data_IF_683570576975
#
_entry.id   IF_683570576975
#
_cell.length_a   1.000
_cell.length_b   1.000
_cell.length_c   1.000
_cell.angle_alpha   90.00
_cell.angle_beta   90.00
_cell.angle_gamma   90.00
#
_symmetry.space_group_name_H-M   'P 1'
#
loop_
_entity.id
_entity.type
_entity.pdbx_description
1 polymer ?
#
# COMPACT_ATOMS: atom_id res chain seq x y z
N UNK A 1 23.65 29.60 -6.76
CA UNK A 1 22.59 29.55 -7.59
C UNK A 1 21.22 30.37 -7.37
N UNK A 2 20.26 30.62 -8.27
CA UNK A 2 19.33 32.03 -7.53
C UNK A 2 17.83 30.99 -7.32
N UNK A 3 17.67 31.56 -6.43
CA UNK A 3 16.46 31.12 -5.91
C UNK A 3 15.55 32.06 -5.63
N UNK A 4 13.86 31.10 -5.86
CA UNK A 4 12.74 32.21 -5.66
C UNK A 4 11.92 31.73 -4.59
N UNK A 5 11.59 32.49 -3.85
CA UNK A 5 11.07 31.53 -2.31
C UNK A 5 9.66 32.54 -2.02
N UNK A 6 8.83 31.43 -1.71
CA UNK A 6 6.93 31.79 -1.69
C UNK A 6 6.97 31.68 -0.11
N UNK A 7 6.21 32.23 0.48
CA UNK A 7 5.95 32.90 1.58
C UNK A 7 7.28 32.79 3.05
N UNK A 8 8.49 33.89 2.10
CA UNK A 8 9.40 34.43 2.78
C UNK A 8 8.89 34.65 4.33
N UNK A 9 7.72 35.38 4.44
CA UNK A 9 7.35 36.37 5.95
C UNK A 9 6.66 35.40 6.74
N UNK A 10 6.54 34.09 6.22
CA UNK A 10 5.93 33.42 7.37
C UNK A 10 7.02 32.34 8.42
N UNK A 11 6.38 31.43 9.27
CA UNK A 11 6.99 30.97 10.01
C UNK A 11 8.21 30.03 9.73
N UNK A 12 8.29 29.69 8.92
CA UNK A 12 9.58 28.54 8.29
C UNK A 12 9.95 29.15 7.21
N UNK A 13 9.84 29.82 6.26
CA UNK A 13 9.98 30.80 5.28
C UNK A 13 11.58 31.70 5.75
N UNK A 14 11.23 32.28 6.79
CA UNK A 14 11.93 33.15 7.11
C UNK A 14 13.39 32.44 7.41
N UNK A 15 13.27 31.22 7.62
CA UNK A 15 15.08 30.51 7.87
C UNK A 15 15.07 29.85 6.65
N UNK A 16 14.40 29.26 5.38
CA UNK A 16 14.46 28.97 4.66
C UNK A 16 15.84 30.44 3.89
N UNK A 17 14.84 31.74 3.30
CA UNK A 17 15.30 32.35 2.69
C UNK A 17 16.78 32.85 3.19
N UNK A 18 16.72 33.05 4.74
CA UNK A 18 17.69 33.78 5.26
C UNK A 18 19.18 32.67 5.08
N UNK A 19 18.89 31.27 4.97
CA UNK A 19 20.15 30.13 5.05
C UNK A 19 20.86 29.93 3.80
N UNK A 20 19.44 30.25 3.12
CA UNK A 20 19.79 29.96 1.14
C UNK A 20 21.44 31.40 1.21
N UNK A 21 20.80 32.73 1.56
CA UNK A 21 22.06 34.25 1.75
C UNK A 21 23.31 33.67 2.74
N UNK A 22 22.84 32.37 3.47
CA UNK A 22 24.10 32.41 4.29
C UNK A 22 25.11 31.31 3.45
N UNK A 23 24.45 30.66 2.25
CA UNK A 23 25.26 29.79 2.02
C UNK A 23 25.50 30.46 0.44
N UNK A 24 25.47 31.87 0.53
CA UNK A 24 26.02 32.63 -0.71
C UNK A 24 25.40 32.69 -1.75
N UNK A 25 24.01 32.38 -1.63
CA UNK A 25 22.91 32.35 -3.01
C UNK A 25 22.33 33.38 -3.47
N UNK A 26 21.84 33.85 -4.53
CA UNK A 26 20.85 35.07 -4.81
C UNK A 26 19.56 34.75 -4.63
N UNK A 27 18.82 35.24 -4.11
CA UNK A 27 17.64 34.94 -3.61
C UNK A 27 16.37 36.01 -3.95
N UNK A 28 15.67 35.83 -4.60
CA UNK A 28 14.46 36.39 -4.66
C UNK A 28 13.18 36.11 -3.81
N UNK A 29 12.74 37.19 -2.84
CA UNK A 29 11.06 36.80 -2.02
C UNK A 29 10.54 37.72 -2.21
N UNK A 30 8.94 36.86 -3.15
CA UNK A 30 7.79 37.41 -3.25
C UNK A 30 6.76 37.70 -1.70
N UNK A 31 6.72 39.09 -1.45
CA UNK A 31 5.63 39.43 -0.07
C UNK A 31 4.90 40.45 -0.63
N UNK A 32 3.95 40.08 -0.40
CA UNK A 32 2.36 41.23 -0.05
C UNK A 32 2.76 42.61 0.67
N UNK A 33 3.55 42.70 1.79
CA UNK A 33 4.26 43.99 2.20
C UNK A 33 5.68 43.81 2.44
N UNK A 34 6.04 44.92 1.83
CA UNK A 34 8.07 44.64 1.96
C UNK A 34 8.63 44.84 2.87
N UNK A 35 7.85 45.70 3.98
CA UNK A 35 8.11 46.15 4.88
C UNK A 35 8.21 45.03 6.49
N UNK A 36 7.79 44.15 6.09
CA UNK A 36 7.60 42.61 6.86
C UNK A 36 9.25 42.19 7.12
N UNK A 37 9.82 41.98 5.85
CA UNK A 37 11.33 41.79 5.97
C UNK A 37 12.15 42.98 6.08
N UNK A 38 12.61 42.78 7.72
CA UNK A 38 13.54 43.52 8.43
C UNK A 38 15.17 43.19 7.82
N UNK A 39 15.04 42.07 7.22
CA UNK A 39 16.87 41.47 7.24
C UNK A 39 17.03 41.94 6.03
N UNK A 40 18.03 42.63 6.09
CA UNK A 40 18.93 43.34 4.75
C UNK A 40 19.73 42.45 4.37
N UNK A 41 20.04 42.01 2.96
CA UNK A 41 21.48 41.72 2.69
C UNK A 41 21.60 41.37 0.83
N UNK A 42 23.36 41.92 0.43
CA UNK A 42 23.45 42.02 -1.13
C UNK A 42 22.61 40.97 -2.22
N UNK A 43 22.75 40.29 -1.85
CA UNK A 43 22.62 39.10 -2.43
C UNK A 43 20.20 38.49 -2.76
N UNK A 44 20.00 39.77 -1.68
CA UNK A 44 18.70 39.63 -1.39
C UNK A 44 17.82 40.83 -2.23
N UNK A 45 16.82 40.10 -3.30
CA UNK A 45 15.72 41.22 -3.82
C UNK A 45 14.33 40.96 -3.43
N UNK A 46 13.57 41.81 -2.98
CA UNK A 46 12.20 41.73 -2.17
C UNK A 46 11.71 42.14 -3.45
N UNK A 47 10.24 41.28 -3.65
CA UNK A 47 9.22 41.69 -4.49
C UNK A 47 7.61 42.00 -3.99
N UNK A 48 7.32 42.91 -3.67
CA UNK A 48 6.04 43.73 -3.43
C UNK A 48 5.00 42.64 -4.13
N UNK A 49 3.93 41.96 -4.30
CA UNK A 49 3.22 41.21 -4.47
C UNK A 49 2.59 39.96 -3.97
N UNK A 50 1.60 39.64 -4.92
CA UNK A 50 1.01 38.50 -4.32
C UNK A 50 1.61 37.27 -5.43
N UNK A 51 1.56 35.87 -4.39
CA UNK A 51 1.62 34.32 -5.31
C UNK A 51 0.78 34.06 -6.00
N UNK A 52 -0.74 34.34 -5.24
CA UNK A 52 -1.84 34.09 -6.26
C UNK A 52 -2.02 34.97 -7.97
N UNK A 53 -1.17 35.93 -8.08
CA UNK A 53 -1.57 37.05 -9.14
C UNK A 53 -0.03 36.65 -10.32
N UNK A 54 -0.71 35.70 -11.14
CA UNK A 54 0.18 35.41 -12.76
C UNK A 54 1.33 36.12 -13.02
N UNK A 55 0.39 37.64 -12.90
CA UNK A 55 1.10 38.61 -13.39
C UNK A 55 2.39 38.97 -11.97
N UNK A 56 2.16 39.46 -11.41
CA UNK A 56 3.11 39.88 -10.22
C UNK A 56 4.25 38.35 -9.97
N UNK A 57 3.58 37.16 -10.12
CA UNK A 57 4.98 36.31 -10.08
C UNK A 57 5.65 36.08 -11.32
N UNK A 58 4.67 36.58 -12.76
CA UNK A 58 5.77 36.71 -13.74
C UNK A 58 6.52 37.66 -14.08
N UNK A 59 6.24 38.98 -13.35
CA UNK A 59 6.95 39.82 -13.15
C UNK A 59 8.36 40.03 -12.58
N UNK A 60 7.90 39.53 -11.28
CA UNK A 60 9.07 38.64 -9.98
C UNK A 60 9.81 37.89 -10.79
N UNK A 61 9.40 36.89 -11.23
CA UNK A 61 10.45 35.82 -11.74
C UNK A 61 11.10 36.58 -13.06
N UNK A 62 10.48 36.92 -13.94
CA UNK A 62 11.31 37.80 -15.26
C UNK A 62 11.99 38.94 -14.60
N UNK A 63 12.22 40.22 -13.51
CA UNK A 63 12.80 41.01 -13.03
C UNK A 63 13.74 40.39 -12.49
N UNK A 64 13.87 38.95 -11.93
CA UNK A 64 14.98 38.26 -11.60
C UNK A 64 15.87 37.34 -11.79
N UNK A 65 15.11 37.27 -12.74
CA UNK A 65 16.11 36.47 -14.31
C UNK A 65 16.76 37.24 -14.73
N UNK A 66 16.30 38.56 -14.99
CA UNK A 66 17.66 39.89 -15.68
C UNK A 66 18.65 40.38 -15.08
N UNK A 67 18.46 40.29 -13.59
CA UNK A 67 19.01 40.94 -12.53
C UNK A 67 20.10 39.65 -11.98
N UNK A 68 19.83 38.64 -12.33
CA UNK A 68 20.61 37.99 -11.12
C UNK A 68 20.87 36.32 -12.31
N UNK A 69 20.33 36.55 -13.27
CA UNK A 69 20.36 35.52 -13.73
C UNK A 69 19.18 34.22 -13.62
N UNK A 70 19.17 33.19 -14.98
CA UNK A 70 18.15 32.55 -14.54
C UNK A 70 17.63 31.71 -13.32
N UNK A 71 16.34 31.53 -12.87
CA UNK A 71 15.87 31.03 -11.42
C UNK A 71 16.20 29.63 -11.77
N UNK A 72 16.78 28.98 -10.80
CA UNK A 72 17.56 27.46 -10.90
C UNK A 72 16.59 26.79 -9.88
N UNK A 73 16.22 27.36 -9.25
CA UNK A 73 15.37 26.92 -7.78
C UNK A 73 14.10 28.02 -7.24
N UNK A 74 12.62 27.49 -7.25
CA UNK A 74 11.87 27.79 -6.67
C UNK A 74 11.51 27.16 -5.40
N UNK A 75 11.08 27.86 -3.78
CA UNK A 75 10.97 27.32 -2.33
C UNK A 75 9.62 27.51 -2.32
N UNK A 76 8.85 26.60 -2.07
CA UNK A 76 7.41 26.87 -1.44
C UNK A 76 7.21 26.84 -0.21
N UNK A 77 7.11 27.66 0.86
CA UNK A 77 6.63 27.76 2.29
C UNK A 77 5.53 28.20 2.68
N UNK A 78 4.38 28.01 2.07
CA UNK A 78 2.90 28.33 2.34
C UNK A 78 2.54 27.24 2.67
N UNK A 79 1.51 27.56 3.66
CA UNK A 79 0.63 27.20 4.81
C UNK A 79 -0.87 28.05 4.53
N UNK A 80 -1.87 27.40 4.60
CA UNK A 80 -3.13 28.50 4.56
C UNK A 80 -3.05 28.85 6.04
N UNK A 81 -3.25 29.93 6.91
CA UNK A 81 -3.43 30.13 8.16
C UNK A 81 -4.53 30.31 8.65
N UNK A 82 -4.86 29.96 9.70
CA UNK A 82 -6.21 30.30 10.68
C UNK A 82 -6.35 31.54 11.36
N UNK A 83 -6.87 32.38 12.12
CA UNK A 83 -7.50 32.69 12.84
C UNK A 83 -6.48 32.44 14.62
N UNK A 84 -5.98 31.58 14.73
CA UNK A 84 -5.19 31.00 15.66
C UNK A 84 -4.05 29.89 15.32
N UNK A 85 -3.29 29.34 16.11
CA UNK A 85 -3.22 28.19 16.00
C UNK A 85 -4.29 26.85 16.48
N UNK A 86 -5.23 27.20 17.28
CA UNK A 86 -5.81 26.27 17.88
C UNK A 86 -6.25 25.68 16.59
N UNK A 87 -6.60 24.51 16.69
CA UNK A 87 -6.78 23.22 15.33
C UNK A 87 -7.82 23.69 14.84
N UNK A 88 -9.25 24.05 15.72
CA UNK A 88 -10.93 24.40 15.22
C UNK A 88 -11.01 26.07 14.92
N UNK A 89 -9.87 26.60 14.78
CA UNK A 89 -9.94 28.21 14.37
C UNK A 89 -10.55 28.34 12.89
N UNK A 90 -11.02 29.35 12.83
CA UNK A 90 -11.42 29.28 11.79
C UNK A 90 -10.47 29.97 10.39
N UNK A 91 -10.61 28.98 9.14
CA UNK A 91 -9.47 29.56 8.05
C UNK A 91 -9.48 30.74 7.62
N UNK A 92 -8.55 31.57 7.62
CA UNK A 92 -8.88 32.74 7.35
C UNK A 92 -7.98 33.07 5.53
N UNK A 93 -6.93 32.07 5.46
CA UNK A 93 -6.41 31.83 4.12
C UNK A 93 -7.12 32.11 3.14
N UNK A 94 -7.03 32.18 1.78
CA UNK A 94 -8.07 32.47 0.53
C UNK A 94 -8.07 30.60 0.09
N UNK A 95 -9.18 29.80 -0.30
CA UNK A 95 -9.12 28.55 -0.84
C UNK A 95 -8.15 28.51 -1.85
N UNK A 96 -7.67 27.18 -2.29
CA UNK A 96 -6.64 26.74 -2.96
C UNK A 96 -5.11 27.30 -3.20
N UNK A 97 -4.82 28.15 -1.89
CA UNK A 97 -3.78 28.81 -1.95
C UNK A 97 -2.18 27.80 -1.75
N UNK A 98 -2.21 26.66 -1.87
CA UNK A 98 -1.35 26.13 -2.03
C UNK A 98 -1.64 25.70 -3.46
N UNK A 99 -2.10 25.40 -3.89
CA UNK A 99 -2.18 24.19 -5.46
C UNK A 99 -2.31 25.37 -6.43
N UNK A 100 -3.02 26.73 -6.34
CA UNK A 100 -3.30 27.95 -7.42
C UNK A 100 -1.35 28.40 -7.28
N UNK A 101 -0.52 28.85 -6.12
CA UNK A 101 0.81 29.40 -6.28
C UNK A 101 1.55 28.08 -6.78
N UNK A 102 1.59 26.61 -6.66
CA UNK A 102 2.35 25.99 -6.90
C UNK A 102 1.80 25.83 -8.78
N UNK A 103 0.98 25.68 -9.36
CA UNK A 103 0.37 25.76 -10.73
C UNK A 103 1.38 26.76 -11.02
N UNK A 104 0.90 28.21 -10.95
CA UNK A 104 1.81 28.99 -11.07
C UNK A 104 3.09 29.21 -11.46
N UNK A 105 3.83 28.52 -10.21
CA UNK A 105 5.29 28.38 -10.11
C UNK A 105 5.79 27.26 -11.35
N UNK A 106 4.78 26.31 -11.41
CA UNK A 106 5.37 25.34 -12.12
C UNK A 106 5.19 25.70 -13.51
N UNK A 107 3.80 26.24 -14.26
CA UNK A 107 4.23 27.31 -15.36
C UNK A 107 5.56 28.39 -16.06
N UNK A 108 5.44 28.94 -15.46
CA UNK A 108 7.14 29.78 -15.07
C UNK A 108 7.94 29.21 -15.02
N UNK A 109 8.80 28.03 -14.52
CA UNK A 109 9.64 27.14 -15.00
C UNK A 109 9.75 26.44 -15.82
N UNK A 110 8.72 25.81 -16.33
CA UNK A 110 8.75 25.07 -17.78
C UNK A 110 8.54 25.99 -18.46
N UNK A 111 8.33 27.74 -18.57
CA UNK A 111 8.48 28.45 -20.13
C UNK A 111 10.01 28.87 -20.23
N UNK A 112 10.68 28.65 -19.17
CA UNK A 112 11.93 29.66 -18.78
C UNK A 112 12.99 28.59 -19.65
N UNK A 113 13.53 29.63 -20.17
CA UNK A 113 15.03 28.74 -20.97
C UNK A 113 15.71 27.72 -20.15
N UNK A 114 15.77 27.86 -18.91
CA UNK A 114 16.78 27.03 -18.07
C UNK A 114 16.69 25.31 -17.98
N UNK A 115 17.93 24.88 -18.13
CA UNK A 115 18.10 23.24 -18.07
C UNK A 115 17.64 22.93 -16.89
N UNK A 116 16.23 22.30 -16.76
CA UNK A 116 16.18 20.85 -15.21
C UNK A 116 16.17 22.02 -13.91
N UNK A 117 15.43 23.08 -14.27
CA UNK A 117 14.99 23.99 -12.96
C UNK A 117 14.23 23.28 -12.07
N UNK A 118 14.08 23.32 -10.90
CA UNK A 118 13.54 22.91 -9.59
C UNK A 118 12.49 23.39 -8.39
N UNK A 119 11.27 22.73 -8.53
CA UNK A 119 10.67 22.98 -7.49
C UNK A 119 10.22 22.28 -6.09
N UNK A 120 10.14 22.47 -5.10
CA UNK A 120 10.37 21.92 -3.56
C UNK A 120 8.90 22.64 -2.87
N UNK A 121 8.04 22.02 -2.70
CA UNK A 121 7.29 22.45 -2.07
C UNK A 121 7.11 21.94 -0.74
N UNK A 122 6.12 22.60 0.40
CA UNK A 122 6.46 22.11 1.89
C UNK A 122 5.18 21.67 1.56
N UNK A 123 4.82 20.37 2.38
CA UNK A 123 3.94 19.77 2.51
C UNK A 123 3.50 18.73 3.33
N UNK A 124 2.25 18.26 3.81
CA UNK A 124 2.40 17.85 5.49
C UNK A 124 1.74 16.43 5.80
N UNK A 125 2.60 15.57 6.06
CA UNK A 125 2.40 14.21 6.50
C UNK A 125 0.58 13.96 7.09
N UNK A 126 0.40 13.42 6.35
CA UNK A 126 -1.01 12.91 5.99
C UNK A 126 -2.02 13.60 4.85
N UNK A 127 -0.99 14.08 3.43
CA UNK A 127 -1.73 14.46 2.46
C UNK A 127 -1.59 12.85 1.35
N UNK A 128 -2.14 12.93 0.56
CA UNK A 128 -2.12 12.35 -0.45
C UNK A 128 -1.72 10.73 -0.13
N UNK A 129 -1.01 9.83 -0.40
CA UNK A 129 0.05 8.62 -0.45
C UNK A 129 0.35 8.56 0.93
N UNK A 130 0.71 9.61 1.73
CA UNK A 130 0.94 9.72 2.83
C UNK A 130 0.50 8.96 4.18
N UNK A 131 -1.03 9.27 4.01
CA UNK A 131 -2.28 9.02 4.79
C UNK A 131 -1.97 7.72 4.97
N UNK A 132 -1.53 6.55 4.47
CA UNK A 132 -1.40 5.23 4.79
C UNK A 132 -1.00 5.06 5.72
N UNK A 133 0.36 5.57 5.92
CA UNK A 133 1.84 5.35 7.08
C UNK A 133 1.26 6.52 8.30
N UNK A 134 0.51 7.76 7.58
CA UNK A 134 -0.33 8.54 9.18
C UNK A 134 -0.48 7.80 10.21
N UNK A 135 -0.40 8.07 11.45
CA UNK A 135 -0.73 7.24 12.70
C UNK A 135 -2.38 7.55 12.93
N UNK A 136 -3.27 6.77 12.95
CA UNK A 136 -4.82 6.33 13.19
C UNK A 136 -5.48 7.59 13.74
N UNK A 137 -4.86 8.77 15.01
CA UNK A 137 -5.27 9.39 15.85
C UNK A 137 -4.61 10.72 15.26
N UNK A 138 -4.25 10.66 14.32
CA UNK A 138 -3.75 12.18 13.94
C UNK A 138 -4.50 12.22 12.55
N UNK A 139 -4.72 11.02 12.04
CA UNK A 139 -5.94 11.18 11.01
C UNK A 139 -7.33 11.12 11.53
N UNK A 140 -7.61 11.03 12.92
CA UNK A 140 -8.77 11.21 13.52
C UNK A 140 -8.47 12.89 13.65
N UNK A 141 -7.97 13.23 13.85
CA UNK A 141 -7.43 14.92 14.35
C UNK A 141 -7.56 15.65 13.57
N UNK A 142 -7.02 15.24 12.21
CA UNK A 142 -7.25 15.82 10.99
C UNK A 142 -8.30 16.39 10.25
N UNK A 143 -9.17 14.99 10.03
CA UNK A 143 -10.72 15.39 9.73
C UNK A 143 -11.46 15.41 10.42
N UNK A 144 -11.56 15.55 11.91
CA UNK A 144 -12.45 15.97 12.57
C UNK A 144 -12.28 17.67 13.44
N UNK A 145 -10.87 18.27 12.30
CA UNK A 145 -10.95 20.35 13.16
C UNK A 145 -10.65 20.17 11.72
N UNK A 146 -10.68 21.55 11.78
CA UNK A 146 -10.08 22.81 10.63
C UNK A 146 -8.98 22.93 9.99
N UNK A 147 -8.41 21.71 10.65
CA UNK A 147 -7.18 21.43 9.27
C UNK A 147 -7.72 20.79 8.73
N UNK A 148 -8.41 19.88 7.98
CA UNK A 148 -9.39 19.38 6.97
C UNK A 148 -9.22 20.33 5.90
N UNK A 149 -9.61 21.42 5.81
CA UNK A 149 -9.59 21.92 4.97
C UNK A 149 -8.05 22.87 4.14
N UNK A 150 -7.11 22.80 4.95
CA UNK A 150 -5.53 22.59 5.00
C UNK A 150 -5.48 21.71 4.45
N UNK A 151 -5.77 20.43 4.61
CA UNK A 151 -4.90 18.56 4.17
C UNK A 151 -5.88 18.95 2.64
N UNK A 152 -7.21 19.21 2.36
CA UNK A 152 -7.53 19.79 1.38
C UNK A 152 -6.55 19.97 0.34
N UNK A 153 -6.70 21.25 0.53
CA UNK A 153 -5.80 22.02 -0.38
C UNK A 153 -4.12 21.63 -0.58
N UNK A 154 -3.57 20.77 0.65
CA UNK A 154 -2.07 20.01 0.35
C UNK A 154 -2.39 18.36 -0.60
N UNK A 155 -3.83 17.79 -0.83
CA UNK A 155 -4.06 16.74 -1.13
C UNK A 155 -4.31 16.88 -2.66
N UNK A 156 -4.98 18.48 -2.91
CA UNK A 156 -4.64 19.10 -4.36
C UNK A 156 -3.44 19.68 -5.33
N UNK A 157 -2.45 19.98 -4.28
CA UNK A 157 -0.84 20.18 -4.91
C UNK A 157 -0.15 18.85 -6.08
N UNK A 158 -0.25 17.95 -5.82
CA UNK A 158 -0.41 16.37 -6.32
C UNK A 158 -0.39 16.69 -7.57
N UNK A 159 -1.75 16.36 -8.16
CA UNK A 159 -2.47 16.75 -9.51
C UNK A 159 -2.12 18.16 -10.04
N UNK A 160 -1.71 18.99 -9.67
CA UNK A 160 -1.05 20.46 -10.27
C UNK A 160 0.66 20.20 -11.01
N UNK A 161 0.88 19.52 -9.86
CA UNK A 161 2.86 19.24 -9.93
C UNK A 161 2.44 18.21 -11.32
N UNK A 162 1.84 17.27 -11.26
CA UNK A 162 1.50 16.19 -12.63
C UNK A 162 1.45 16.96 -13.44
N UNK A 163 0.20 17.46 -13.55
CA UNK A 163 -0.02 18.24 -14.87
C UNK A 163 1.12 19.31 -15.60
N UNK A 164 1.45 20.32 -14.76
CA UNK A 164 2.49 21.39 -14.80
C UNK A 164 3.48 21.09 -15.29
N UNK A 165 4.36 20.43 -14.23
CA UNK A 165 5.82 19.85 -14.01
C UNK A 165 6.04 19.30 -15.71
N UNK A 166 5.78 18.97 -16.17
CA UNK A 166 5.90 17.90 -17.52
C UNK A 166 7.38 17.05 -16.98
N UNK A 167 8.03 16.90 -18.23
CA UNK A 167 9.35 16.64 -18.12
C UNK A 167 10.75 16.94 -17.76
N UNK A 168 10.30 18.61 -17.51
CA UNK A 168 11.50 19.34 -17.28
C UNK A 168 11.67 19.78 -16.16
N UNK A 169 10.88 20.62 -15.40
CA UNK A 169 10.80 20.58 -14.27
C UNK A 169 11.02 19.33 -12.81
N UNK A 170 12.42 19.50 -12.39
CA UNK A 170 12.06 19.06 -11.26
C UNK A 170 11.78 18.92 -10.17
N UNK A 171 11.00 18.25 -9.29
CA UNK A 171 10.25 18.32 -8.42
C UNK A 171 10.44 17.66 -7.25
N UNK A 172 9.79 18.50 -5.73
CA UNK A 172 9.78 16.98 -4.81
C UNK A 172 9.00 17.87 -3.91
N UNK A 173 8.15 17.26 -2.88
CA UNK A 173 7.70 17.27 -2.06
C UNK A 173 7.65 16.76 -0.58
N UNK A 174 8.01 17.95 -0.46
CA UNK A 174 8.86 17.68 1.43
C UNK A 174 7.43 17.91 2.20
N UNK A 175 7.42 16.13 2.84
CA UNK A 175 6.11 16.24 3.17
C UNK A 175 6.45 16.01 5.35
N UNK A 176 6.19 17.35 5.17
CA UNK A 176 6.70 18.17 6.73
C UNK A 176 5.94 17.42 7.65
N UNK A 177 6.35 16.57 8.87
CA UNK A 177 5.64 16.16 10.34
C UNK A 177 5.52 17.91 11.17
N UNK A 178 4.74 17.63 12.24
CA UNK A 178 4.27 18.80 12.68
C UNK A 178 5.98 19.46 13.09
N UNK A 179 5.33 21.15 12.69
CA UNK A 179 6.44 21.82 13.14
C UNK A 179 6.62 22.45 14.10
N UNK A 180 7.55 22.32 14.69
CA UNK A 180 7.72 23.42 16.18
C UNK A 180 9.25 24.03 16.16
N UNK A 181 8.99 25.49 17.22
CA UNK A 181 10.11 26.56 16.88
C UNK A 181 11.03 26.64 16.13
N UNK A 182 12.19 27.21 16.64
CA UNK A 182 13.86 26.75 15.68
C UNK A 182 14.45 26.15 16.16
N UNK A 183 15.28 25.87 15.81
CA UNK A 183 16.42 24.61 16.02
C UNK A 183 16.54 24.10 15.15
N UNK A 184 18.06 23.46 14.93
CA UNK A 184 19.08 22.89 13.97
C UNK A 184 19.50 21.49 14.60
N UNK A 185 18.33 20.21 14.11
CA UNK A 185 18.30 19.26 14.10
C UNK A 185 19.10 18.29 13.50
N UNK A 186 19.57 17.02 13.36
CA UNK A 186 19.47 16.45 12.25
C UNK A 186 18.44 15.79 11.68
N UNK A 187 17.96 16.31 10.24
CA UNK A 187 17.26 15.60 9.95
C UNK A 187 17.17 14.10 9.32
N UNK A 188 16.26 13.29 9.25
CA UNK A 188 16.12 11.81 8.35
C UNK A 188 14.87 12.39 7.47
N UNK A 189 15.12 12.20 6.17
CA UNK A 189 14.31 12.03 5.28
C UNK A 189 13.94 10.66 5.32
N UNK A 190 12.43 10.00 4.68
CA UNK A 190 11.77 8.66 4.55
C UNK A 190 11.18 8.70 3.54
N UNK A 191 10.77 8.08 2.89
CA UNK A 191 9.76 7.52 1.69
C UNK A 191 8.19 7.77 2.28
N UNK A 192 7.19 8.42 1.53
CA UNK A 192 6.07 9.30 1.74
C UNK A 192 5.62 7.80 2.44
N UNK A 193 5.45 6.07 1.73
CA UNK A 193 4.97 5.00 2.52
C UNK A 193 5.68 4.16 3.60
N UNK A 194 6.73 4.92 4.64
CA UNK A 194 7.15 5.00 5.60
C UNK A 194 6.94 5.63 6.52
N UNK A 195 6.65 5.35 7.79
CA UNK A 195 6.03 5.68 9.30
C UNK A 195 7.54 6.67 9.55
N UNK A 196 6.96 8.01 9.86
CA UNK A 196 8.26 8.84 10.48
C UNK A 196 8.85 8.67 11.18
N UNK A 197 10.16 8.95 11.27
CA UNK A 197 10.95 8.33 12.61
C UNK A 197 10.51 9.38 13.63
N UNK A 198 10.14 10.57 13.87
CA UNK A 198 9.48 11.43 14.72
C UNK A 198 8.12 11.98 14.25
N UNK A 199 6.99 12.40 15.00
CA UNK A 199 5.90 13.18 15.33
C UNK A 199 6.30 14.63 14.86
N UNK A 200 7.33 15.40 15.04
CA UNK A 200 7.67 16.90 15.53
C UNK A 200 9.07 16.91 14.39
N UNK A 201 9.41 18.30 14.20
CA UNK A 201 10.15 18.55 13.35
C UNK A 201 10.71 19.94 13.46
N UNK A 202 11.73 20.71 13.35
CA UNK A 202 11.92 22.01 14.03
C UNK A 202 11.66 23.01 12.68
N UNK A 203 10.65 23.83 12.55
CA UNK A 203 11.07 24.86 11.29
C UNK A 203 11.95 25.29 10.70
N UNK A 204 13.48 25.36 11.66
CA UNK A 204 14.02 25.75 10.80
C UNK A 204 15.13 24.73 10.09
N UNK A 205 14.70 22.93 11.13
CA UNK A 205 15.79 22.33 10.47
C UNK A 205 15.14 21.54 8.89
N UNK A 206 13.18 22.03 9.09
CA UNK A 206 13.12 21.69 7.85
C UNK A 206 12.82 22.64 6.47
N UNK A 207 13.38 24.00 6.78
CA UNK A 207 13.73 24.50 6.02
C UNK A 207 14.89 24.44 5.31
N UNK A 208 15.90 24.35 6.18
CA UNK A 208 17.33 24.53 5.63
C UNK A 208 17.43 22.95 4.57
N UNK A 209 16.89 21.73 5.16
CA UNK A 209 16.79 20.98 4.64
C UNK A 209 16.23 21.17 3.09
N UNK A 210 15.06 21.67 2.89
CA UNK A 210 14.44 21.85 1.44
C UNK A 210 15.56 23.00 0.49
N UNK A 211 16.23 23.46 1.35
CA UNK A 211 17.07 24.41 0.42
C UNK A 211 18.35 23.65 0.44
N UNK A 212 18.76 22.60 0.91
CA UNK A 212 19.81 21.73 0.49
C UNK A 212 19.10 20.87 -0.24
N UNK A 213 18.23 20.80 -0.37
CA UNK A 213 17.46 19.76 -1.71
C UNK A 213 17.15 20.35 -2.99
N UNK A 214 17.49 21.90 -2.69
CA UNK A 214 17.00 22.84 -3.66
C UNK A 214 18.21 23.16 -4.96
N UNK A 215 19.32 23.05 -3.82
CA UNK A 215 20.60 23.77 -4.26
C UNK A 215 21.34 22.38 -4.43
N UNK A 216 20.78 21.48 -4.41
CA UNK A 216 21.26 20.09 -5.40
C UNK A 216 22.50 19.28 -4.15
N UNK A 217 22.67 19.56 -2.91
CA UNK A 217 23.45 19.00 -1.81
C UNK A 217 22.98 17.54 -1.96
N UNK A 218 22.08 17.22 -2.29
CA UNK A 218 21.77 15.34 -2.08
C UNK A 218 21.26 14.81 -3.30
N UNK A 219 22.08 15.72 -4.69
CA UNK A 219 22.37 15.61 -6.14
C UNK A 219 20.56 15.39 -6.40
N UNK A 220 20.42 14.13 -6.86
CA UNK A 220 19.09 13.41 -7.83
C UNK A 220 18.34 13.07 -6.90
N UNK A 221 18.61 12.49 -5.70
CA UNK A 221 17.86 11.71 -4.27
C UNK A 221 16.57 11.76 -4.00
N UNK A 222 16.24 13.20 -4.28
CA UNK A 222 14.71 13.67 -4.15
C UNK A 222 13.78 13.96 -5.13
N UNK A 223 14.57 14.40 -6.61
CA UNK A 223 14.20 14.76 -7.70
C UNK A 223 12.92 13.92 -7.97
N UNK A 224 11.84 14.29 -8.90
CA UNK A 224 10.55 13.63 -9.21
C UNK A 224 10.00 12.82 -8.24
N UNK A 225 9.73 13.31 -7.34
CA UNK A 225 9.34 12.49 -5.99
C UNK A 225 8.60 12.86 -4.81
N UNK A 226 7.35 12.61 -5.57
CA UNK A 226 6.42 12.47 -3.87
C UNK A 226 7.09 10.96 -3.58
N UNK A 227 7.55 10.08 -4.42
CA UNK A 227 8.20 8.72 -4.02
C UNK A 227 7.11 7.89 -3.26
N UNK A 228 5.86 8.11 -3.59
CA UNK A 228 5.01 6.94 -4.15
C UNK A 228 5.40 6.38 -5.05
N UNK A 229 6.38 5.42 -5.41
CA UNK A 229 7.10 5.14 -6.23
C UNK A 229 6.09 3.78 -6.79
N UNK A 230 5.45 3.94 -8.08
CA UNK A 230 5.26 3.31 -8.94
C UNK A 230 6.97 2.41 -8.99
N UNK A 231 7.17 1.97 -8.09
CA UNK A 231 7.84 0.68 -8.78
C UNK A 231 6.74 0.02 -9.50
N UNK A 232 7.28 -0.12 -10.52
CA UNK A 232 5.94 -0.82 -11.52
C UNK A 232 5.82 -2.14 -10.53
N UNK A 233 4.68 -2.37 -9.83
CA UNK A 233 4.63 -3.41 -9.16
C UNK A 233 5.27 -4.74 -9.87
N UNK A 234 5.66 -5.33 -9.13
CA UNK A 234 6.18 -6.44 -9.62
C UNK A 234 4.89 -7.57 -10.32
N UNK A 235 5.18 -7.59 -11.65
CA UNK A 235 4.09 -8.40 -12.39
C UNK A 235 2.83 -9.13 -11.62
N UNK A 236 3.63 -9.60 -10.83
CA UNK A 236 2.79 -10.69 -9.85
C UNK A 236 1.24 -10.22 -9.25
N UNK A 237 1.78 -8.82 -8.74
CA UNK A 237 0.82 -7.57 -8.12
C UNK A 237 -0.47 -7.47 -9.01
N UNK A 238 0.32 -7.00 -9.80
CA UNK A 238 -0.89 -6.18 -11.23
C UNK A 238 -1.70 -8.05 -11.29
N UNK A 239 -1.31 -8.89 -11.27
CA UNK A 239 -1.97 -10.16 -11.87
C UNK A 239 -3.16 -10.29 -10.36
N UNK A 240 -2.65 -10.55 -9.07
CA UNK A 240 -3.62 -10.10 -8.03
C UNK A 240 -4.64 -9.34 -8.15
N UNK A 241 -4.22 -7.93 -8.22
CA UNK A 241 -5.29 -7.08 -8.49
C UNK A 241 -6.20 -7.12 -9.72
N UNK A 242 -6.02 -7.94 -10.68
CA UNK A 242 -6.80 -8.14 -11.58
C UNK A 242 -7.60 -9.15 -11.27
N UNK A 243 -6.95 -10.01 -10.39
CA UNK A 243 -7.91 -11.48 -9.90
C UNK A 243 -8.87 -10.80 -8.57
N UNK A 244 -8.84 -10.05 -8.10
CA UNK A 244 -10.10 -9.24 -7.07
C UNK A 244 -11.30 -8.67 -7.82
N UNK A 245 -11.01 -8.00 -9.00
CA UNK A 245 -12.39 -7.95 -10.28
C UNK A 245 -12.55 -8.68 -10.56
N UNK A 246 -12.83 -10.31 -10.83
CA UNK A 246 -13.20 -11.21 -11.56
C UNK A 246 -14.79 -11.24 -12.18
N UNK A 247 -15.57 -10.11 -11.71
CA UNK A 247 -16.93 -9.29 -12.28
C UNK A 247 -16.24 -8.28 -13.55
N UNK A 248 -15.47 -7.84 -13.58
CA UNK A 248 -14.48 -7.40 -15.29
C UNK A 248 -15.03 -8.29 -16.24
N UNK A 249 -15.45 -7.90 -17.63
CA UNK A 249 -15.10 -8.01 -18.16
C UNK A 249 -14.58 -9.30 -19.34
N UNK A 250 -13.01 -8.83 -19.01
CA UNK A 250 -12.13 -9.47 -19.41
C UNK A 250 -11.90 -10.92 -18.29
N UNK A 251 -11.89 -10.24 -17.27
CA UNK A 251 -11.89 -11.86 -16.30
C UNK A 251 -13.18 -12.61 -16.25
N UNK A 252 -14.43 -12.23 -17.04
CA UNK A 252 -15.48 -13.16 -16.93
C UNK A 252 -15.64 -14.02 -18.21
N UNK A 253 -14.75 -13.35 -19.21
CA UNK A 253 -14.48 -13.35 -20.75
C UNK A 253 -13.81 -15.11 -20.91
N UNK A 254 -11.91 -14.76 -19.88
CA UNK A 254 -11.13 -15.32 -19.87
C UNK A 254 -11.53 -16.60 -19.07
N UNK A 255 -12.11 -16.54 -17.58
CA UNK A 255 -13.02 -17.66 -17.12
C UNK A 255 -13.83 -18.37 -17.31
N UNK A 256 -14.93 -17.99 -18.56
CA UNK A 256 -15.67 -18.45 -20.09
C UNK A 256 -14.94 -19.41 -20.47
N UNK A 257 -13.89 -18.86 -21.22
CA UNK A 257 -12.94 -20.09 -21.90
C UNK A 257 -12.23 -20.95 -21.47
N UNK A 258 -12.14 -21.00 -20.20
CA UNK A 258 -11.32 -21.68 -19.22
C UNK A 258 -11.92 -22.86 -18.88
N UNK A 259 -13.25 -22.38 -18.57
CA UNK A 259 -14.27 -23.33 -17.81
C UNK A 259 -14.80 -24.28 -18.82
N UNK A 260 -15.17 -23.61 -20.41
CA UNK A 260 -15.02 -24.80 -21.45
C UNK A 260 -14.27 -25.96 -21.60
N UNK A 261 -12.58 -25.24 -21.23
CA UNK A 261 -11.73 -26.07 -21.53
C UNK A 261 -11.61 -27.26 -20.43
N UNK A 262 -12.05 -27.28 -19.18
CA UNK A 262 -11.71 -27.66 -17.87
C UNK A 262 -12.90 -28.64 -17.91
N UNK A 263 -14.16 -28.48 -18.79
CA UNK A 263 -15.27 -29.27 -18.76
C UNK A 263 -14.85 -30.23 -19.63
N UNK A 264 -13.82 -30.24 -20.82
CA UNK A 264 -13.41 -31.34 -22.09
C UNK A 264 -12.61 -32.36 -21.29
N UNK A 265 -11.63 -31.71 -19.99
CA UNK A 265 -10.45 -32.68 -19.51
C UNK A 265 -11.17 -33.43 -18.54
N UNK A 266 -10.29 -34.44 -18.54
CA UNK A 266 -10.53 -35.53 -17.32
C UNK A 266 -10.91 -35.05 -15.56
N UNK A 267 -11.58 -35.45 -14.69
CA UNK A 267 -12.04 -35.50 -13.35
C UNK A 267 -10.80 -34.53 -12.59
N UNK A 268 -9.96 -35.78 -12.82
CA UNK A 268 -7.99 -34.96 -12.25
C UNK A 268 -7.44 -35.26 -13.50
N UNK A 269 -6.50 -34.22 -13.13
CA UNK A 269 -5.12 -34.39 -14.09
C UNK A 269 -4.08 -33.32 -14.23
N UNK A 270 -3.35 -33.83 -14.32
CA UNK A 270 -1.65 -32.96 -14.30
C UNK A 270 -1.96 -31.91 -15.25
N UNK A 271 -1.08 -30.51 -14.19
CA UNK A 271 -1.21 -29.31 -15.10
C UNK A 271 -0.11 -29.25 -15.39
N UNK A 272 1.01 -28.68 -16.68
CA UNK A 272 2.00 -28.45 -16.75
C UNK A 272 2.47 -27.49 -15.91
N UNK A 273 1.85 -26.22 -15.68
CA UNK A 273 2.20 -24.99 -14.92
C UNK A 273 0.78 -24.63 -14.12
N UNK A 274 1.27 -23.26 -13.11
CA UNK A 274 -0.57 -22.79 -12.38
C UNK A 274 -0.74 -21.92 -13.70
N UNK A 275 -2.12 -22.07 -13.56
CA UNK A 275 -2.58 -21.02 -13.95
C UNK A 275 -2.90 -19.80 -13.62
N UNK A 276 -2.52 -19.83 -12.34
CA UNK A 276 -2.44 -18.51 -11.33
C UNK A 276 -1.07 -18.68 -10.32
N UNK A 277 -0.11 -18.13 -11.61
CA UNK A 277 1.26 -18.17 -10.96
C UNK A 277 1.51 -17.35 -9.52
N UNK A 278 0.57 -15.89 -9.76
CA UNK A 278 0.15 -15.15 -8.45
C UNK A 278 0.36 -15.38 -7.16
N UNK A 279 -1.16 -16.31 -7.27
CA UNK A 279 -1.59 -17.29 -6.13
C UNK A 279 -1.04 -18.60 -5.46
N UNK A 280 -0.48 -19.47 -6.33
CA UNK A 280 0.33 -20.65 -6.28
C UNK A 280 1.88 -20.00 -5.25
N UNK A 281 2.44 -19.09 -5.76
CA UNK A 281 3.67 -18.55 -5.62
C UNK A 281 2.99 -18.48 -4.25
N UNK A 282 2.35 -17.53 -3.54
CA UNK A 282 1.88 -17.05 -2.51
C UNK A 282 1.18 -18.61 -1.13
N UNK A 283 0.66 -19.74 -2.11
CA UNK A 283 0.99 -21.32 -1.41
C UNK A 283 1.96 -21.46 -0.72
N UNK A 284 3.21 -21.12 -1.55
CA UNK A 284 4.57 -22.10 -1.13
C UNK A 284 4.78 -22.99 -2.77
N UNK A 285 4.20 -22.97 -3.86
CA UNK A 285 4.57 -23.26 -5.03
C UNK A 285 5.87 -22.65 -5.28
N UNK A 286 7.14 -23.00 -5.73
CA UNK A 286 8.40 -22.69 -6.58
C UNK A 286 8.41 -23.41 -7.99
N UNK A 287 8.80 -22.81 -9.07
CA UNK A 287 9.17 -23.43 -10.46
C UNK A 287 10.69 -24.59 -10.05
N UNK A 288 10.72 -25.65 -9.45
CA UNK A 288 11.62 -26.13 -9.74
C UNK A 288 11.66 -27.64 -9.73
N UNK A 289 12.23 -28.54 -9.93
CA UNK A 289 11.76 -29.88 -10.26
C UNK A 289 11.40 -30.74 -8.84
N UNK A 290 10.40 -31.33 -8.96
CA UNK A 290 9.62 -31.95 -7.60
C UNK A 290 8.45 -31.09 -7.11
N UNK A 291 8.24 -30.02 -7.37
CA UNK A 291 6.42 -29.38 -7.29
C UNK A 291 5.78 -30.12 -9.00
N UNK A 292 5.07 -30.07 -8.51
CA UNK A 292 3.63 -30.70 -9.42
C UNK A 292 1.93 -30.19 -9.02
N UNK A 293 1.39 -29.94 -10.06
CA UNK A 293 0.54 -28.93 -10.26
C UNK A 293 -0.59 -30.17 -10.86
N UNK A 294 -2.02 -30.28 -9.98
CA UNK A 294 -2.59 -31.04 -10.38
C UNK A 294 -4.04 -30.42 -10.55
N UNK A 295 -5.15 -30.34 -11.39
CA UNK A 295 -6.41 -29.84 -11.41
C UNK A 295 -7.17 -30.80 -11.26
N UNK A 296 -8.46 -29.92 -10.54
CA UNK A 296 -9.20 -31.37 -9.87
C UNK A 296 -10.84 -30.70 -10.09
N UNK A 297 -11.82 -31.02 -10.80
CA UNK A 297 -13.51 -31.16 -10.16
C UNK A 297 -13.91 -31.36 -8.93
N UNK A 298 -14.86 -30.49 -8.14
CA UNK A 298 -15.60 -31.17 -7.66
C UNK A 298 -16.93 -30.65 -7.87
N UNK A 299 -18.09 -31.54 -7.76
CA UNK A 299 -19.52 -31.25 -7.79
C UNK A 299 -19.65 -30.51 -6.85
N UNK A 300 -20.93 -29.30 -7.42
CA UNK A 300 -21.86 -28.09 -6.06
C UNK A 300 -22.38 -28.94 -5.73
N UNK A 301 -22.79 -28.37 -4.71
CA UNK A 301 -24.32 -28.42 -3.68
C UNK A 301 -24.45 -29.02 -2.81
N UNK A 302 -25.17 -29.63 -1.91
CA UNK A 302 -24.78 -30.33 -0.73
C UNK A 302 -24.88 -32.21 -0.52
N UNK A 303 -24.58 -32.49 0.25
CA UNK A 303 -24.85 -33.98 0.48
C UNK A 303 -26.06 -34.59 0.76
N UNK A 304 -26.52 -35.54 -0.06
CA UNK A 304 -27.55 -35.92 0.34
C UNK A 304 -27.18 -36.96 0.73
N UNK A 305 -27.52 -37.66 2.39
CA UNK A 305 -27.60 -38.77 2.95
C UNK A 305 -27.86 -39.97 2.20
N UNK A 306 -26.80 -41.15 2.49
CA UNK A 306 -26.99 -42.03 1.42
C UNK A 306 -27.86 -43.31 2.13
N UNK A 307 -29.38 -43.04 1.79
CA UNK A 307 -30.60 -43.80 2.61
C UNK A 307 -31.09 -44.41 1.42
N UNK A 308 -31.27 -46.08 1.56
CA UNK A 308 -32.26 -46.04 0.22
C UNK A 308 -33.34 -46.08 0.13
N UNK A 309 -33.84 -45.28 -1.17
CA UNK A 309 -35.58 -44.57 -1.27
C UNK A 309 -35.87 -43.80 -0.16
N UNK A 310 -34.46 -43.04 0.39
CA UNK A 310 -34.51 -41.88 1.23
C UNK A 310 -35.17 -42.35 2.52
N UNK A 311 -35.77 -43.44 2.89
CA UNK A 311 -36.43 -44.22 3.98
C UNK A 311 -34.77 -44.24 5.57
N UNK A 312 -35.35 -43.28 6.24
CA UNK A 312 -34.34 -43.36 7.19
C UNK A 312 -35.84 -43.69 8.79
N UNK A 313 -34.55 -44.64 9.40
CA UNK A 313 -34.99 -45.14 10.82
C UNK A 313 -35.19 -44.22 11.71
N UNK A 314 -36.00 -44.24 12.97
CA UNK A 314 -35.43 -43.75 14.51
C UNK A 314 -36.29 -42.42 14.75
N UNK A 315 -35.88 -41.65 15.67
CA UNK A 315 -35.98 -40.23 15.89
C UNK A 315 -36.48 -39.45 14.85
N UNK A 316 -37.66 -37.97 14.19
CA UNK A 316 -37.84 -37.55 13.60
C UNK A 316 -36.43 -36.47 13.12
N UNK A 317 -36.17 -36.16 13.97
CA UNK A 317 -34.91 -34.93 14.11
C UNK A 317 -33.62 -36.02 13.17
N UNK A 318 -34.11 -36.98 12.76
CA UNK A 318 -32.55 -37.60 11.87
C UNK A 318 -33.37 -37.63 10.77
N UNK A 319 -34.23 -38.27 10.47
CA UNK A 319 -34.76 -38.33 9.02
C UNK A 319 -34.55 -37.25 7.80
N UNK A 320 -34.00 -36.35 7.99
CA UNK A 320 -33.29 -35.37 7.07
C UNK A 320 -32.59 -35.95 6.04
N UNK A 321 -32.71 -36.36 4.89
CA UNK A 321 -32.03 -36.64 3.54
C UNK A 321 -31.77 -35.26 2.68
N UNK A 322 -32.64 -34.02 2.03
CA UNK A 322 -31.59 -33.30 1.13
C UNK A 322 -30.57 -32.47 1.45
N UNK A 323 -31.42 -31.81 3.20
CA UNK A 323 -30.96 -30.33 3.29
C UNK A 323 -29.64 -30.51 3.85
N UNK A 324 -28.88 -31.49 4.20
CA UNK A 324 -27.67 -31.67 4.71
C UNK A 324 -26.43 -30.94 4.32
N UNK A 325 -25.57 -30.26 4.73
CA UNK A 325 -24.47 -29.32 4.14
C UNK A 325 -23.37 -30.62 4.66
N UNK A 326 -22.00 -30.87 3.92
CA UNK A 326 -21.20 -31.31 4.05
C UNK A 326 -20.23 -30.73 5.33
N UNK A 327 -19.92 -31.30 6.05
CA UNK A 327 -18.84 -29.87 6.76
C UNK A 327 -17.25 -30.04 6.30
N UNK A 328 -17.03 -30.70 5.70
CA UNK A 328 -15.93 -30.42 4.65
C UNK A 328 -16.20 -29.52 3.48
N UNK A 329 -15.36 -28.40 3.63
CA UNK A 329 -14.75 -27.48 2.13
C UNK A 329 -15.24 -28.63 1.24
N UNK A 330 -15.74 -28.10 0.09
CA UNK A 330 -15.42 -28.72 -1.64
C UNK A 330 -13.78 -28.31 -2.21
N UNK A 331 -13.15 -27.79 -1.42
CA UNK A 331 -11.62 -27.71 -1.73
C UNK A 331 -10.96 -28.43 -0.85
N UNK A 332 -11.25 -29.21 0.53
CA UNK A 332 -10.75 -30.17 1.02
C UNK A 332 -11.20 -31.44 0.69
N UNK A 333 -12.44 -31.49 -0.68
CA UNK A 333 -12.37 -32.93 -1.07
C UNK A 333 -11.57 -32.64 -1.97
N UNK A 334 -11.35 -31.40 -2.59
CA UNK A 334 -10.39 -31.46 -4.36
C UNK A 334 -9.18 -32.17 -3.55
N UNK A 335 -8.17 -31.18 -2.20
CA UNK A 335 -7.09 -31.91 -1.88
C UNK A 335 -7.51 -33.40 -1.68
N UNK A 336 -8.31 -33.88 -0.97
CA UNK A 336 -8.22 -35.38 -0.69
C UNK A 336 -8.53 -36.67 -1.89
N UNK A 337 -9.05 -35.85 -2.83
CA UNK A 337 -9.48 -36.69 -3.77
C UNK A 337 -7.94 -36.51 -4.96
N UNK A 338 -7.21 -35.67 -5.01
CA UNK A 338 -6.15 -35.05 -5.45
C UNK A 338 -4.93 -36.57 -4.39
N UNK A 339 -4.95 -36.21 -3.16
CA UNK A 339 -4.05 -37.09 -2.53
C UNK A 339 -4.33 -38.01 -2.62
N UNK A 340 -5.55 -39.09 -2.82
CA UNK A 340 -5.55 -40.00 -3.24
C UNK A 340 -4.92 -40.81 -4.48
N UNK A 341 -5.49 -39.83 -5.35
CA UNK A 341 -5.07 -40.01 -6.80
C UNK A 341 -3.07 -40.03 -7.39
N UNK A 342 -2.37 -39.39 -6.26
CA UNK A 342 -1.04 -38.72 -6.65
C UNK A 342 -0.53 -39.75 -5.41
N UNK A 343 -0.89 -40.57 -4.24
CA UNK A 343 -0.23 -40.91 -2.76
C UNK A 343 0.83 -41.24 -3.08
N UNK A 344 1.86 -41.33 -3.79
CA UNK A 344 3.21 -40.91 -3.57
C UNK A 344 3.36 -39.58 -3.03
N UNK A 345 3.20 -38.77 -3.39
CA UNK A 345 3.77 -37.29 -3.46
C UNK A 345 2.78 -36.35 -2.35
N UNK A 346 2.91 -35.77 -1.34
CA UNK A 346 2.37 -34.60 -0.67
C UNK A 346 1.47 -33.23 -0.88
N UNK A 347 0.54 -33.26 -0.73
CA UNK A 347 -0.30 -32.16 -0.63
C UNK A 347 0.34 -31.35 0.31
N UNK A 348 0.64 -29.79 -0.45
CA UNK A 348 1.49 -28.79 0.18
C UNK A 348 -0.14 -27.65 0.14
N UNK A 349 -0.71 -27.22 -0.58
CA UNK A 349 -1.96 -26.30 -0.58
C UNK A 349 -2.61 -26.53 -1.66
N UNK A 350 -3.99 -25.76 -1.74
CA UNK A 350 -4.70 -25.32 -2.77
C UNK A 350 -5.46 -24.17 -3.43
N UNK A 351 -5.70 -23.84 -4.33
CA UNK A 351 -6.63 -22.46 -4.47
C UNK A 351 -7.89 -23.17 -5.48
N UNK A 352 -8.67 -22.07 -5.51
CA UNK A 352 -9.58 -21.80 -6.81
C UNK A 352 -8.92 -21.51 -8.41
N UNK A 353 -9.94 -22.28 -9.15
CA UNK A 353 -9.26 -21.69 -10.02
C UNK A 353 -10.71 -21.40 -11.22
N UNK A 354 -11.48 -21.97 -10.85
CA UNK A 354 -12.77 -21.83 -11.97
C UNK A 354 -14.07 -22.09 -10.97
N UNK A 355 -15.53 -21.89 -11.60
CA UNK A 355 -16.28 -22.45 -11.25
C UNK A 355 -17.23 -22.77 -12.97
N UNK A 356 -18.61 -23.33 -12.63
CA UNK A 356 -19.97 -23.40 -13.18
C UNK A 356 -21.04 -23.65 -12.59
N UNK A 357 -21.99 -24.05 -13.37
CA UNK A 357 -23.06 -24.34 -12.51
C UNK A 357 -23.36 -25.39 -11.45
N UNK A 358 -22.54 -26.71 -12.22
CA UNK A 358 -22.14 -28.06 -11.41
C UNK A 358 -21.12 -28.02 -10.50
N UNK A 359 -19.77 -27.99 -10.86
CA UNK A 359 -18.58 -28.00 -10.75
C UNK A 359 -17.94 -26.83 -10.28
N UNK A 360 -16.86 -26.96 -9.23
CA UNK A 360 -15.61 -26.18 -8.58
C UNK A 360 -14.55 -26.44 -9.25
N UNK A 361 -13.91 -25.88 -9.16
CA UNK A 361 -12.55 -26.36 -10.38
C UNK A 361 -11.16 -25.89 -9.27
N UNK A 362 -10.26 -26.60 -8.84
CA UNK A 362 -9.46 -26.26 -8.02
C UNK A 362 -7.82 -26.82 -8.79
N UNK A 363 -6.72 -26.19 -8.42
CA UNK A 363 -5.71 -26.41 -8.78
C UNK A 363 -4.95 -27.08 -7.58
N UNK A 364 -4.16 -28.52 -7.04
CA UNK A 364 -3.35 -28.47 -5.83
C UNK A 364 -2.57 -28.89 -5.87
N UNK A 365 -1.59 -28.03 -5.48
CA UNK A 365 -0.19 -27.93 -5.32
C UNK A 365 0.83 -29.41 -4.57
N UNK A 366 1.29 -29.83 -5.05
CA UNK A 366 1.59 -31.30 -4.43
C UNK A 366 2.88 -30.96 -4.46
N UNK A 367 4.19 -31.77 -3.58
CA UNK A 367 5.51 -32.17 -3.73
C UNK A 367 5.77 -33.34 -3.41
N UNK A 368 6.67 -33.60 -4.56
CA UNK A 368 7.27 -35.05 -4.41
C UNK A 368 8.64 -35.06 -3.30
N UNK A 369 8.20 -36.23 -2.07
CA UNK A 369 9.54 -36.22 -1.10
C UNK A 369 10.38 -36.75 -1.46
N UNK A 370 10.81 -37.81 -2.73
CA UNK A 370 11.64 -38.22 -3.03
C UNK A 370 12.86 -37.36 -3.93
N UNK A 371 12.41 -36.51 -4.31
CA UNK A 371 13.34 -35.93 -5.19
C UNK A 371 13.95 -34.76 -4.73
N UNK A 372 15.80 -35.13 -5.40
CA UNK A 372 16.79 -34.15 -4.47
C UNK A 372 16.53 -32.98 -4.11
N UNK A 373 16.14 -32.34 -5.19
CA UNK A 373 15.58 -30.64 -4.80
C UNK A 373 14.48 -30.39 -4.03
N UNK A 374 13.76 -31.03 -3.58
CA UNK A 374 12.97 -30.82 -2.32
C UNK A 374 14.08 -31.44 -1.17
N UNK A 375 14.24 -32.72 -0.92
CA UNK A 375 15.41 -33.21 -0.15
C UNK A 375 16.38 -32.08 0.44
N UNK A 376 16.82 -31.36 -0.59
CA UNK A 376 18.07 -30.26 -0.48
C UNK A 376 17.34 -29.03 0.41
N UNK A 377 16.79 -28.44 -0.13
CA UNK A 377 16.00 -27.01 0.33
C UNK A 377 15.21 -27.15 1.42
N UNK A 378 16.32 -26.54 2.70
CA UNK A 378 15.87 -26.32 3.57
C UNK A 378 14.67 -25.58 4.08
N UNK A 379 13.85 -24.60 3.13
CA UNK A 379 12.48 -24.32 3.54
C UNK A 379 11.79 -25.26 3.54
N UNK A 380 11.84 -26.34 2.17
CA UNK A 380 10.40 -27.47 2.31
C UNK A 380 11.01 -28.90 2.46
N UNK A 381 12.06 -28.91 2.94
CA UNK A 381 12.46 -30.80 3.50
C UNK A 381 11.41 -31.29 4.18
N UNK A 382 10.76 -29.91 4.87
CA UNK A 382 9.81 -30.89 6.89
C UNK A 382 9.11 -30.93 5.70
N UNK A 383 8.52 -31.23 4.26
CA UNK A 383 7.76 -32.03 4.14
C UNK A 383 7.56 -33.21 3.74
N UNK A 384 8.90 -33.90 3.65
CA UNK A 384 9.52 -35.34 2.96
C UNK A 384 9.47 -36.17 4.45
N UNK A 385 9.51 -35.48 5.74
CA UNK A 385 9.11 -36.47 7.01
C UNK A 385 8.20 -37.43 7.05
N UNK A 386 8.04 -38.45 7.56
CA UNK A 386 6.97 -39.35 7.63
C UNK A 386 5.87 -38.89 8.34
N UNK A 387 5.76 -37.80 9.15
CA UNK A 387 4.66 -37.88 10.13
C UNK A 387 4.25 -35.91 8.91
N UNK A 388 4.34 -36.10 7.67
CA UNK A 388 3.35 -35.32 7.08
C UNK A 388 2.67 -36.01 5.69
N UNK A 389 2.94 -37.92 5.80
CA UNK A 389 2.18 -38.45 5.17
C UNK A 389 0.65 -37.94 5.19
N UNK A 390 -0.46 -37.81 3.97
CA UNK A 390 -1.33 -37.68 3.69
C UNK A 390 -2.10 -36.63 4.65
N UNK A 391 -1.74 -35.29 4.71
CA UNK A 391 -2.18 -33.87 5.58
C UNK A 391 -3.58 -33.85 4.84
N UNK A 392 -3.71 -33.86 3.74
CA UNK A 392 -5.13 -33.70 3.30
C UNK A 392 -6.01 -34.46 3.84
N UNK A 393 -6.01 -35.77 4.13
CA UNK A 393 -6.51 -36.87 4.88
C UNK A 393 -7.11 -36.54 6.19
N UNK A 394 -5.82 -35.92 7.13
CA UNK A 394 -5.81 -35.74 8.39
C UNK A 394 -6.42 -33.85 8.75
N UNK A 395 -6.77 -33.09 7.63
CA UNK A 395 -7.17 -32.35 7.57
C UNK A 395 -6.10 -31.16 8.45
N UNK A 396 -4.89 -31.01 8.06
CA UNK A 396 -3.90 -30.58 8.68
C UNK A 396 -3.09 -29.38 7.71
N UNK A 397 -3.78 -29.32 6.38
CA UNK A 397 -4.06 -28.54 4.90
C UNK A 397 -4.55 -27.14 5.66
N UNK A 398 -4.02 -25.74 4.97
CA UNK A 398 -4.54 -24.26 5.42
C UNK A 398 -6.20 -24.61 5.39
N UNK A 399 -6.62 -25.38 4.40
CA UNK A 399 -8.43 -25.39 4.00
C UNK A 399 -8.76 -26.45 4.74
N UNK A 400 -8.06 -27.88 5.15
CA UNK A 400 -8.65 -28.53 6.55
C UNK A 400 -8.65 -28.31 7.98
N UNK A 401 -7.78 -27.01 8.12
CA UNK A 401 -7.56 -26.39 9.54
C UNK A 401 -8.79 -25.59 9.73
N UNK A 402 -8.90 -24.69 8.57
CA UNK A 402 -10.00 -23.63 8.60
C UNK A 402 -11.87 -24.75 8.61
N UNK A 403 -11.36 -25.68 8.59
CA UNK A 403 -12.90 -26.25 8.42
C UNK A 403 -13.25 -27.09 9.60
N UNK A 404 -12.07 -27.37 10.39
CA UNK A 404 -11.85 -27.57 11.99
C UNK A 404 -12.18 -26.63 12.61
N UNK A 405 -12.04 -25.35 12.05
CA UNK A 405 -12.61 -24.51 13.58
C UNK A 405 -11.07 -24.25 14.03
N UNK A 406 -9.72 -24.24 13.87
CA UNK A 406 -8.81 -24.11 14.42
C UNK A 406 -8.41 -22.84 14.54
N UNK A 407 -8.49 -22.09 15.19
CA UNK A 407 -8.47 -20.70 15.32
C UNK A 407 -8.03 -20.44 17.07
N UNK A 408 -7.64 -18.88 16.89
CA UNK A 408 -7.46 -18.59 18.37
C UNK A 408 -8.72 -17.18 18.59
N UNK A 409 -8.45 -17.11 20.07
CA UNK A 409 -10.35 -16.41 20.56
C UNK A 409 -11.05 -17.20 21.06
N UNK A 410 -11.88 -16.31 21.63
CA UNK A 410 -12.95 -16.99 22.88
C UNK A 410 -14.24 -17.92 21.87
N UNK A 411 -14.41 -17.50 20.63
CA UNK A 411 -15.41 -18.49 19.65
C UNK A 411 -14.59 -19.76 19.46
N UNK A 412 -13.04 -20.06 19.78
CA UNK A 412 -12.90 -21.58 19.16
C UNK A 412 -12.25 -22.09 20.79
N UNK A 413 -12.73 -21.69 21.84
CA UNK A 413 -12.64 -22.32 22.98
C UNK A 413 -13.01 -24.15 22.90
N UNK A 414 -13.57 -24.46 22.24
CA UNK A 414 -14.08 -25.55 21.81
C UNK A 414 -13.19 -26.51 20.65
N UNK A 415 -12.55 -25.89 20.20
CA UNK A 415 -11.95 -26.22 18.80
C UNK A 415 -10.48 -25.80 18.49
N UNK A 416 -9.85 -25.20 19.45
CA UNK A 416 -8.65 -25.15 19.55
C UNK A 416 -7.34 -26.28 19.45
N UNK A 417 -7.67 -27.23 19.96
CA UNK A 417 -6.04 -28.30 19.70
C UNK A 417 -7.80 -29.55 18.99
N UNK A 418 -8.27 -29.48 18.71
CA UNK A 418 -9.51 -30.13 18.18
C UNK A 418 -10.34 -30.01 18.55
N UNK A 419 -12.00 -30.36 18.15
CA UNK A 419 -12.97 -30.33 19.05
C UNK A 419 -13.55 -31.54 19.50
N UNK A 420 -12.89 -32.95 19.20
CA UNK A 420 -13.05 -34.46 20.18
C UNK A 420 -12.16 -33.91 20.93
N UNK A 421 -10.72 -33.93 20.99
CA UNK A 421 -9.97 -33.95 22.08
C UNK A 421 -10.30 -32.56 22.96
N UNK A 422 -10.78 -31.25 22.54
CA UNK A 422 -11.16 -30.63 24.27
C UNK A 422 -12.63 -31.34 24.45
N UNK A 423 -13.40 -31.77 24.06
CA UNK A 423 -14.81 -32.49 24.13
C UNK A 423 -14.44 -33.50 25.26
N UNK A 424 -13.12 -34.40 25.07
CA UNK A 424 -13.03 -35.61 25.81
C UNK A 424 -12.22 -34.69 27.28
N UNK A 425 -10.94 -33.73 27.41
CA UNK A 425 -10.50 -33.32 28.05
C UNK A 425 -11.92 -32.78 29.08
N UNK A 426 -12.75 -32.31 29.01
CA UNK A 426 -13.86 -31.60 29.77
C UNK A 426 -14.93 -32.51 30.42
N UNK A 427 -14.36 -33.95 29.95
CA UNK A 427 -15.66 -35.04 30.18
C UNK A 427 -14.91 -36.27 30.18
N UNK A 428 -13.95 -36.18 30.88
CA UNK A 428 -12.71 -37.04 31.28
C UNK A 428 -13.05 -36.75 32.98
N UNK A 429 -13.46 -37.50 33.76
CA UNK A 429 -13.48 -37.78 35.26
C UNK A 429 -12.29 -37.78 35.64
N UNK A 430 -11.64 -37.44 36.32
CA UNK A 430 -10.37 -37.21 36.69
C UNK A 430 -10.20 -37.74 38.16
N UNK A 431 -9.85 -38.96 38.33
CA UNK A 431 -9.61 -39.46 39.69
C UNK A 431 -8.33 -39.04 40.56
N UNK A 432 -8.06 -38.27 41.34
CA UNK A 432 -6.92 -38.48 42.02
C UNK A 432 -6.56 -39.25 42.97
N UNK A 433 -4.95 -39.75 43.43
CA UNK A 433 -5.10 -40.46 44.59
C UNK A 433 -5.31 -39.98 45.64
N UNK A 434 -5.13 -38.51 46.03
CA UNK A 434 -5.55 -37.58 47.14
C UNK A 434 -6.30 -36.65 46.34
N UNK A 435 -7.44 -36.47 47.06
CA UNK A 435 -8.24 -35.85 46.87
C UNK A 435 -8.61 -34.52 47.67
#
# INVERSE_FOLDING_TARGET
>A
MHLLILGATGRTGQYGYQFALEQGHNVTVIVRNAKAITFTHPNLTIFEGSVLSEQDMAHAFTTSATAQGPIDAILGFLNPSRASEFPWAKVIAPPRLLVDSTAIAARLLQHQAHESPRLIIMNALGSGESRKVTPWFFRVFIDYSNLRYTYDDHDAVDAEIEENCGSKVKWTLALAVSLMGAGTNPVKATLNTEAPASLWITRESCARWMVDVATGTYGDEFTDKARGLFEAMGALKYVEELQKKKQSDILRFLLRVRCWELRQLNVIHRASRPSRPDKARRLGYKAKQGYVIYRVRVRRGGRKRPAPKGATYGKPTNQGINQLKYQRSLKSTAEERVGRHAANLRVLNSYWINQDSTYKYFEVILVDPQHKAIRRDPRINWIVKPVHKHRESRGLTATGKKSRGINKGHGYTKTNAGRRKTWLRHNTQSYWRYR
#
